data_IF_655113730881
#
_entry.id   IF_655113730881
#
_cell.length_a   1.000
_cell.length_b   1.000
_cell.length_c   1.000
_cell.angle_alpha   90.00
_cell.angle_beta   90.00
_cell.angle_gamma   90.00
#
_symmetry.space_group_name_H-M   'P 1'
#
loop_
_entity.id
_entity.type
_entity.pdbx_description
1 polymer ?
#
# COMPACT_ATOMS: atom_id res chain seq x y z
N UNK A 1 5.73 14.60 -42.22
CA UNK A 1 6.35 13.83 -41.64
C UNK A 1 6.41 12.41 -42.13
N UNK A 2 7.99 11.89 -42.16
CA UNK A 2 8.04 10.64 -42.43
C UNK A 2 7.09 9.88 -41.66
N UNK A 3 6.68 8.33 -42.03
CA UNK A 3 6.50 7.15 -41.33
C UNK A 3 7.56 6.73 -40.62
N UNK A 4 8.61 6.65 -40.10
CA UNK A 4 9.68 6.65 -39.29
C UNK A 4 9.87 7.81 -38.36
N UNK A 5 9.57 8.93 -38.36
CA UNK A 5 9.38 10.19 -37.28
C UNK A 5 8.16 10.09 -36.53
N UNK A 6 6.91 9.42 -37.04
CA UNK A 6 5.73 9.18 -36.28
C UNK A 6 5.80 8.19 -35.32
N UNK A 7 6.60 6.89 -35.72
CA UNK A 7 6.82 6.26 -35.23
C UNK A 7 7.66 6.27 -33.99
N UNK A 8 8.61 6.70 -34.28
CA UNK A 8 9.78 7.28 -33.42
C UNK A 8 9.53 7.89 -32.28
N UNK A 9 8.28 8.75 -32.56
CA UNK A 9 7.64 10.00 -31.67
C UNK A 9 6.90 8.93 -30.66
N UNK A 10 5.42 8.29 -31.42
CA UNK A 10 5.01 7.62 -30.84
C UNK A 10 5.54 6.59 -29.73
N UNK A 11 6.62 6.20 -30.15
CA UNK A 11 7.57 4.87 -29.09
C UNK A 11 8.27 6.19 -27.74
N UNK A 12 8.91 7.11 -28.18
CA UNK A 12 9.09 8.04 -26.90
C UNK A 12 7.72 8.34 -26.23
N UNK A 13 6.40 8.43 -26.67
CA UNK A 13 5.16 8.67 -26.24
C UNK A 13 5.23 8.16 -24.19
N UNK A 14 5.11 6.73 -25.59
CA UNK A 14 5.08 5.50 -24.78
C UNK A 14 5.80 5.23 -23.30
N UNK A 15 6.99 5.42 -23.62
CA UNK A 15 8.48 5.14 -22.51
C UNK A 15 8.22 6.28 -21.67
N UNK A 16 7.44 7.53 -22.03
CA UNK A 16 7.45 8.86 -21.29
C UNK A 16 6.02 8.32 -19.97
N UNK A 17 5.54 7.82 -20.63
CA UNK A 17 3.86 6.97 -20.08
C UNK A 17 4.13 6.04 -19.23
N UNK A 18 5.13 5.44 -19.52
CA UNK A 18 5.58 4.09 -18.45
C UNK A 18 6.47 4.68 -17.85
N UNK A 19 7.34 5.46 -17.57
CA UNK A 19 8.05 5.91 -16.62
C UNK A 19 7.31 6.63 -15.49
N UNK A 20 6.39 7.89 -16.44
CA UNK A 20 5.14 8.31 -15.15
C UNK A 20 4.36 7.51 -14.25
N UNK A 21 3.71 6.49 -15.05
CA UNK A 21 3.10 5.12 -14.22
C UNK A 21 4.16 4.61 -13.59
N UNK A 22 5.58 4.65 -13.43
CA UNK A 22 6.28 3.85 -13.02
C UNK A 22 6.12 4.24 -11.75
N UNK A 23 6.53 5.93 -11.06
CA UNK A 23 6.39 6.76 -10.40
C UNK A 23 5.04 6.88 -9.36
N UNK A 24 3.93 6.39 -10.28
CA UNK A 24 2.79 6.62 -9.79
C UNK A 24 2.65 5.16 -9.15
N UNK A 25 2.60 3.68 -9.67
CA UNK A 25 2.44 3.12 -9.19
C UNK A 25 3.75 2.18 -8.18
N UNK A 26 3.19 1.52 -6.73
CA UNK A 26 4.35 0.89 -6.53
C UNK A 26 4.51 -0.63 -6.94
N UNK A 27 6.02 -0.65 -7.17
CA UNK A 27 6.46 -1.73 -7.35
C UNK A 27 7.64 -2.46 -6.74
N UNK A 28 7.33 -3.76 -5.71
CA UNK A 28 7.96 -4.38 -5.37
C UNK A 28 8.25 -5.90 -5.46
N UNK A 29 9.02 -6.24 -5.48
CA UNK A 29 9.68 -7.51 -5.58
C UNK A 29 10.14 -8.07 -4.64
N UNK A 30 10.97 -9.04 -4.95
CA UNK A 30 11.81 -9.83 -4.00
C UNK A 30 13.14 -9.39 -3.16
N UNK A 31 13.05 -7.94 -3.64
CA UNK A 31 14.56 -7.22 -3.12
C UNK A 31 13.52 -5.97 -1.99
N UNK A 32 12.41 -5.95 -1.82
CA UNK A 32 11.71 -4.98 -1.17
C UNK A 32 12.19 -5.51 -0.14
N UNK A 33 12.42 -4.49 1.32
CA UNK A 33 12.19 -4.34 2.50
C UNK A 33 10.72 -3.88 2.95
N UNK A 34 10.76 -4.40 4.17
CA UNK A 34 8.91 -4.40 4.90
C UNK A 34 9.32 -4.09 6.32
N UNK A 35 8.55 -2.68 6.63
CA UNK A 35 8.38 -2.52 8.53
C UNK A 35 6.73 -2.90 8.67
N UNK A 36 6.18 -3.13 10.02
CA UNK A 36 4.88 -2.68 10.77
C UNK A 36 5.72 -1.52 11.65
N UNK A 37 4.85 -0.61 11.79
CA UNK A 37 4.56 0.28 12.12
C UNK A 37 2.98 0.47 13.26
N UNK A 38 3.16 0.57 14.57
CA UNK A 38 1.76 0.73 15.24
C UNK A 38 2.48 1.73 16.35
N UNK A 39 1.98 3.20 16.06
CA UNK A 39 2.67 4.58 17.17
C UNK A 39 1.32 5.32 17.50
N UNK A 40 0.14 4.94 18.10
CA UNK A 40 -1.10 5.72 18.47
C UNK A 40 -0.74 6.01 19.84
N UNK A 41 -1.76 7.66 19.85
CA UNK A 41 -1.87 7.78 21.05
C UNK A 41 -2.52 7.06 22.07
N UNK A 42 -3.70 6.34 21.51
CA UNK A 42 -4.70 5.83 22.57
C UNK A 42 -4.32 4.18 23.49
N UNK A 43 -3.11 3.96 22.58
CA UNK A 43 -2.79 2.75 23.27
C UNK A 43 -0.77 2.80 23.66
N UNK A 44 -1.01 2.16 24.78
CA UNK A 44 0.08 1.95 25.42
C UNK A 44 1.15 0.88 24.82
N UNK A 45 1.07 0.50 23.78
CA UNK A 45 1.45 -0.48 23.02
C UNK A 45 1.94 0.27 21.36
N UNK A 46 3.50 0.80 21.29
CA UNK A 46 4.22 1.26 20.05
C UNK A 46 4.97 -0.23 20.27
N UNK A 47 5.35 0.23 18.49
CA UNK A 47 6.16 -0.93 17.89
C UNK A 47 6.75 -0.34 16.64
N UNK A 48 8.03 -0.62 16.09
CA UNK A 48 8.63 -0.06 14.81
C UNK A 48 9.29 -1.57 14.49
N UNK A 49 8.89 -2.66 13.49
CA UNK A 49 9.80 -3.75 13.17
C UNK A 49 9.76 -4.06 12.12
N UNK A 50 10.83 -4.99 11.34
CA UNK A 50 10.81 -5.39 10.20
C UNK A 50 10.13 -6.84 10.08
N UNK A 51 8.98 -6.80 9.27
CA UNK A 51 8.16 -7.86 8.43
C UNK A 51 8.92 -8.97 8.72
N UNK A 52 8.47 -10.32 9.22
CA UNK A 52 8.94 -11.52 8.57
C UNK A 52 9.16 -11.85 7.54
N UNK A 53 9.83 -12.96 6.83
CA UNK A 53 9.43 -13.12 5.53
C UNK A 53 8.13 -14.01 5.01
N UNK A 54 7.61 -14.30 5.91
CA UNK A 54 6.28 -15.34 5.58
C UNK A 54 5.01 -13.69 5.78
N UNK A 55 5.38 -12.71 6.34
CA UNK A 55 4.43 -11.77 6.66
C UNK A 55 4.84 -10.97 5.26
N UNK A 56 5.98 -10.43 4.85
CA UNK A 56 6.23 -9.79 3.70
C UNK A 56 5.31 -10.63 2.53
N UNK A 57 5.60 -12.00 2.18
CA UNK A 57 4.69 -12.80 1.13
C UNK A 57 3.40 -12.47 1.28
N UNK A 58 3.13 -12.91 2.25
CA UNK A 58 1.31 -12.41 2.57
C UNK A 58 0.97 -10.75 2.08
N UNK A 59 1.83 -9.83 2.74
CA UNK A 59 1.59 -8.78 2.25
C UNK A 59 1.49 -8.33 0.87
N UNK A 60 2.69 -8.95 0.22
CA UNK A 60 2.66 -8.83 -1.66
C UNK A 60 1.66 -9.32 -2.04
N UNK A 61 1.49 -10.69 -1.29
CA UNK A 61 0.00 -11.28 -2.35
C UNK A 61 -1.35 -10.45 -2.13
N UNK A 62 -1.46 -10.06 -1.14
CA UNK A 62 -2.78 -9.18 -1.12
C UNK A 62 -2.17 -7.87 -1.54
N UNK A 63 -1.26 -7.23 -1.64
CA UNK A 63 -0.98 -5.74 -2.50
C UNK A 63 -1.14 -6.01 -4.26
N UNK A 64 -0.28 -7.06 -4.59
CA UNK A 64 -0.16 -7.63 -6.04
C UNK A 64 -2.19 -8.07 -6.35
N UNK A 65 -2.90 -8.88 -5.63
CA UNK A 65 -4.57 -8.90 -6.08
C UNK A 65 -5.33 -8.07 -6.48
N UNK A 66 -5.01 -7.08 -5.49
CA UNK A 66 -6.01 -5.75 -5.56
C UNK A 66 -5.71 -4.05 -5.97
N UNK A 67 -6.16 -3.60 -6.65
CA UNK A 67 -6.05 -2.73 -7.43
C UNK A 67 -5.32 -1.63 -6.92
N UNK A 68 -4.67 -0.24 -7.20
CA UNK A 68 -4.60 1.11 -6.21
C UNK A 68 -5.87 1.36 -6.94
N UNK A 69 -6.48 2.86 -6.36
CA UNK A 69 -7.62 3.46 -7.08
C UNK A 69 -7.24 5.34 -6.59
N UNK A 70 -7.50 5.92 -7.50
CA UNK A 70 -7.15 7.14 -7.10
C UNK A 70 -8.87 7.82 -6.43
N UNK A 71 -8.67 8.19 -5.05
CA UNK A 71 -9.80 9.05 -4.64
C UNK A 71 -10.70 9.46 -5.10
N UNK A 72 -11.17 9.81 -6.34
CA UNK A 72 -11.25 10.37 -6.98
C UNK A 72 -13.16 10.51 -6.89
N UNK A 73 -13.78 11.76 -6.12
CA UNK A 73 -14.92 12.02 -5.56
C UNK A 73 -15.34 11.01 -4.62
N UNK A 74 -14.42 10.05 -4.15
CA UNK A 74 -14.43 9.07 -2.89
C UNK A 74 -14.82 9.95 -1.19
N UNK A 75 -15.60 9.48 -1.04
CA UNK A 75 -16.05 9.89 0.67
C UNK A 75 -16.35 8.79 1.31
N UNK A 76 -15.13 9.07 2.43
CA UNK A 76 -15.02 7.58 3.57
C UNK A 76 -15.15 8.02 4.36
N UNK A 77 -15.83 6.66 5.18
CA UNK A 77 -16.09 6.65 6.57
C UNK A 77 -15.45 6.51 7.30
N UNK A 78 -13.54 5.68 6.70
CA UNK A 78 -12.49 4.87 7.02
C UNK A 78 -11.77 5.73 7.62
N UNK A 79 -11.58 5.21 9.06
CA UNK A 79 -10.34 6.21 9.67
C UNK A 79 -9.43 5.46 9.33
N UNK A 80 -7.78 6.32 9.24
CA UNK A 80 -6.70 6.34 9.05
C UNK A 80 -6.02 6.79 9.58
N UNK A 81 -4.78 6.18 10.45
CA UNK A 81 -3.46 6.68 11.54
C UNK A 81 -2.69 6.42 11.12
N UNK A 82 -1.94 7.42 10.47
CA UNK A 82 -0.38 7.48 10.31
C UNK A 82 0.98 6.34 10.76
N UNK A 83 0.65 6.21 12.09
CA UNK A 83 1.15 5.50 12.70
C UNK A 83 0.74 3.98 12.58
N UNK A 84 -0.65 3.63 11.95
CA UNK A 84 -0.67 2.42 11.71
C UNK A 84 -0.60 1.78 10.25
N UNK A 85 0.69 1.48 9.99
CA UNK A 85 1.08 1.49 8.94
C UNK A 85 2.05 -0.15 8.53
N UNK A 86 2.11 -0.67 7.58
CA UNK A 86 3.14 -1.58 6.83
C UNK A 86 4.16 -0.68 5.61
N UNK A 87 5.50 -0.32 5.84
CA UNK A 87 6.28 0.60 4.82
C UNK A 87 6.53 -0.64 4.28
N UNK A 88 6.28 -0.28 2.77
CA UNK A 88 7.66 -1.58 1.67
C UNK A 88 8.16 -0.60 0.77
N UNK A 89 9.58 -0.38 0.96
CA UNK A 89 10.09 0.32 0.05
C UNK A 89 10.19 1.71 0.09
N UNK A 90 9.83 2.82 1.52
CA UNK A 90 9.68 3.64 1.34
C UNK A 90 7.76 4.13 1.27
N UNK A 91 6.98 3.51 0.74
CA UNK A 91 5.68 3.40 0.63
C UNK A 91 4.75 3.07 1.77
N UNK A 92 4.30 3.96 2.39
CA UNK A 92 3.13 3.70 3.34
C UNK A 92 1.74 3.23 3.45
N UNK A 93 1.35 1.90 3.57
CA UNK A 93 0.48 1.19 3.39
C UNK A 93 -0.09 1.24 5.10
N UNK A 94 -1.11 2.42 4.69
CA UNK A 94 -1.96 2.81 6.12
C UNK A 94 -3.46 1.82 6.27
N UNK A 95 -3.30 0.90 7.34
CA UNK A 95 -5.08 0.09 7.73
C UNK A 95 -5.25 0.72 8.41
N UNK A 96 -7.07 0.76 8.33
CA UNK A 96 -7.60 1.52 8.49
C UNK A 96 -7.96 1.01 10.20
N UNK A 97 -7.95 2.18 11.23
CA UNK A 97 -8.53 1.49 12.39
C UNK A 97 -9.38 1.24 12.77
N UNK A 98 -10.44 1.18 11.92
CA UNK A 98 -11.57 0.64 11.99
C UNK A 98 -11.85 -0.44 11.53
N UNK A 99 -13.19 -1.00 10.98
CA UNK A 99 -13.64 -2.51 10.45
C UNK A 99 -13.28 -2.30 8.79
N UNK A 100 -13.06 -1.30 8.34
CA UNK A 100 -12.57 -1.17 7.10
C UNK A 100 -12.11 -1.39 6.15
N UNK A 101 -12.35 -2.24 5.11
CA UNK A 101 -11.86 -3.18 4.15
C UNK A 101 -10.68 -2.19 3.47
N UNK A 102 -10.31 -1.20 3.12
CA UNK A 102 -9.89 -0.34 2.54
C UNK A 102 -8.24 0.06 3.30
N UNK A 103 -7.27 0.22 2.54
CA UNK A 103 -5.91 0.17 2.84
C UNK A 103 -5.60 2.11 2.14
N UNK A 104 -5.19 2.71 2.54
CA UNK A 104 -4.68 4.05 2.28
C UNK A 104 -3.37 4.10 1.72
N UNK A 105 -2.75 4.20 0.29
CA UNK A 105 -1.41 4.00 0.22
C UNK A 105 -0.83 5.81 0.28
N UNK A 106 0.01 5.56 0.68
CA UNK A 106 0.90 7.08 0.91
C UNK A 106 0.47 8.22 1.26
N UNK A 107 -0.34 8.94 -0.10
CA UNK A 107 -1.29 10.07 0.58
C UNK A 107 -1.99 10.55 -1.27
N UNK A 108 -2.34 9.41 -1.73
CA UNK A 108 -2.84 9.41 -2.78
C UNK A 108 -3.80 8.11 -3.41
N UNK A 109 -3.45 7.11 -2.91
CA UNK A 109 -4.40 6.03 -3.64
C UNK A 109 -5.12 4.96 -2.43
N UNK A 110 -5.98 4.36 -2.98
CA UNK A 110 -6.75 3.33 -1.92
C UNK A 110 -6.64 2.02 -2.79
N UNK A 111 -6.39 0.79 -1.51
CA UNK A 111 -6.75 -0.32 -1.97
C UNK A 111 -8.52 -1.10 -1.13
N UNK A 112 -9.02 -1.43 -1.98
CA UNK A 112 -10.31 -2.29 -1.06
C UNK A 112 -9.39 -3.29 -1.05
N UNK A 113 -9.32 -4.19 0.09
CA UNK A 113 -9.34 -5.54 0.79
C UNK A 113 -10.74 -6.52 0.78
N UNK A 114 -10.55 -7.76 0.95
CA UNK A 114 -11.44 -8.50 1.39
C UNK A 114 -11.48 -8.65 2.66
N UNK A 115 -12.57 -8.82 3.48
CA UNK A 115 -12.56 -9.27 4.87
C UNK A 115 -11.23 -10.31 5.43
N UNK A 116 -11.34 -11.40 4.74
CA UNK A 116 -10.18 -12.45 5.01
C UNK A 116 -8.38 -11.80 4.58
N UNK A 117 -8.63 -10.80 3.85
CA UNK A 117 -7.30 -10.04 3.42
C UNK A 117 -6.97 -9.07 4.85
N UNK A 118 -8.19 -8.40 5.36
CA UNK A 118 -8.18 -7.61 6.56
C UNK A 118 -7.44 -8.49 7.47
N UNK A 119 -8.24 -9.19 8.22
CA UNK A 119 -8.01 -10.36 9.38
C UNK A 119 -6.43 -10.92 9.48
N UNK A 120 -6.03 -10.95 8.12
CA UNK A 120 -4.48 -11.68 7.71
C UNK A 120 -3.74 -10.50 8.28
N UNK A 121 -4.10 -9.22 7.48
CA UNK A 121 -3.15 -7.94 8.32
C UNK A 121 -3.43 -7.60 9.52
N UNK A 122 -4.11 -7.14 9.96
CA UNK A 122 -5.10 -7.39 11.18
C UNK A 122 -4.22 -8.07 12.29
N UNK A 123 -4.31 -9.31 12.22
CA UNK A 123 -3.53 -10.35 13.11
C UNK A 123 -1.48 -9.99 13.09
N UNK A 124 -0.71 -9.22 12.22
CA UNK A 124 0.20 -8.78 12.20
C UNK A 124 0.16 -7.94 13.04
N UNK A 125 -0.68 -7.15 13.44
CA UNK A 125 -0.30 -5.94 14.19
C UNK A 125 -0.56 -6.16 15.58
N UNK A 126 -1.78 -7.26 15.61
CA UNK A 126 -2.18 -7.53 16.80
C UNK A 126 -1.84 -8.76 18.03
N UNK A 127 -0.80 -9.65 17.01
CA UNK A 127 0.13 -10.60 17.19
C UNK A 127 1.53 -9.84 18.05
N UNK A 128 1.40 -8.73 17.75
CA UNK A 128 2.70 -7.65 18.63
C UNK A 128 1.78 -6.66 19.64
N UNK A 129 0.53 -7.29 20.18
CA UNK A 129 0.25 -6.44 21.36
C UNK A 129 -0.95 -5.55 21.09
N UNK A 130 -0.77 -5.19 19.00
CA UNK A 130 -1.88 -3.60 19.11
C UNK A 130 -3.36 -4.12 19.22
N UNK A 131 -4.04 -3.23 19.70
CA UNK A 131 -5.50 -3.44 19.73
C UNK A 131 -6.40 -2.33 18.53
N UNK A 132 -7.27 -2.98 18.16
CA UNK A 132 -7.74 -2.36 17.36
C UNK A 132 -9.42 -2.10 17.83
N UNK A 133 -10.17 -0.83 17.68
CA UNK A 133 -11.82 -0.63 18.42
C UNK A 133 -12.29 -1.80 17.29
#
# INVERSE_FOLDING_TARGET
>A
MSGKRKISVFILILLIVAWLLSYCVPVHGFWSTGRIIYQVDYDEVNFEEDLTEEEMTAVLRILRRNRIKIPIGYTSACMWDWGVAIVIDDVRYMLATDDCGTIFVGNWGLIDISAEERAVLEAMFTSRGATFP
#
